data_IF_504157436303
#
_entry.id   IF_504157436303
#
_cell.length_a   1.000
_cell.length_b   1.000
_cell.length_c   1.000
_cell.angle_alpha   90.00
_cell.angle_beta   90.00
_cell.angle_gamma   90.00
#
_symmetry.space_group_name_H-M   'P 1'
#
loop_
_entity.id
_entity.type
_entity.pdbx_description
1 polymer ?
#
# COMPACT_ATOMS: atom_id res chain seq x y z
N UNK A 1 7.39 17.85 14.39
CA UNK A 1 8.17 16.40 14.30
C UNK A 1 6.89 16.12 14.86
N UNK A 2 6.52 14.38 14.19
CA UNK A 2 5.35 13.94 14.07
C UNK A 2 5.83 13.31 15.16
N UNK A 3 4.77 12.24 16.17
CA UNK A 3 5.47 11.71 17.27
C UNK A 3 4.67 10.54 16.48
N UNK A 4 5.74 9.46 16.53
CA UNK A 4 6.02 8.36 15.97
C UNK A 4 6.83 7.35 16.84
N UNK A 5 6.50 6.13 17.00
CA UNK A 5 7.42 5.02 17.67
C UNK A 5 7.21 4.04 16.67
N UNK A 6 8.31 3.22 16.69
CA UNK A 6 8.01 1.77 15.31
C UNK A 6 8.05 0.74 16.22
N UNK A 7 7.95 0.69 17.42
CA UNK A 7 7.38 -0.23 18.26
C UNK A 7 5.76 -0.86 18.85
N UNK A 8 5.15 -0.36 17.77
CA UNK A 8 3.90 -0.76 17.76
C UNK A 8 2.84 -0.58 16.83
N UNK A 9 2.07 -0.51 16.31
CA UNK A 9 0.86 -0.64 15.30
C UNK A 9 -0.22 0.29 15.34
N UNK A 10 0.04 1.09 14.51
CA UNK A 10 -1.01 2.15 14.88
C UNK A 10 -2.25 1.57 13.80
N UNK A 11 -4.01 1.69 14.33
CA UNK A 11 -4.78 2.12 14.14
C UNK A 11 -5.47 2.81 12.99
N UNK A 12 -5.92 2.91 12.40
CA UNK A 12 -6.39 3.20 11.20
C UNK A 12 -6.62 5.08 11.16
N UNK A 13 -7.30 5.54 12.65
CA UNK A 13 -7.61 6.84 12.51
C UNK A 13 -5.91 7.24 13.24
N UNK A 14 -5.31 6.82 13.95
CA UNK A 14 -3.70 7.16 14.82
C UNK A 14 -3.06 6.89 13.23
N UNK A 15 -2.97 5.92 12.80
CA UNK A 15 -1.95 6.20 11.41
C UNK A 15 -1.80 7.17 10.18
N UNK A 16 -3.32 7.46 9.83
CA UNK A 16 -4.16 8.85 9.48
C UNK A 16 -3.27 10.47 9.74
N UNK A 17 -3.77 10.36 10.92
CA UNK A 17 -2.96 11.48 11.76
C UNK A 17 -1.60 11.62 11.75
N UNK A 18 -0.92 10.42 11.55
CA UNK A 18 0.65 10.76 11.60
C UNK A 18 0.93 10.98 10.40
N UNK A 19 -0.03 10.38 9.09
CA UNK A 19 0.63 10.96 7.71
C UNK A 19 -0.08 12.27 7.66
N UNK A 20 -1.16 12.38 7.72
CA UNK A 20 -1.11 14.26 7.78
C UNK A 20 -0.05 14.88 8.46
N UNK A 21 0.61 14.46 9.66
CA UNK A 21 1.40 15.19 10.30
C UNK A 21 3.05 15.06 9.77
N UNK A 22 3.20 14.45 9.28
CA UNK A 22 4.60 14.32 8.16
C UNK A 22 4.34 15.35 6.55
N UNK A 23 3.11 14.98 6.35
CA UNK A 23 2.99 16.41 5.40
C UNK A 23 2.80 17.50 5.68
N UNK A 24 2.06 18.08 6.55
CA UNK A 24 2.05 19.09 7.33
C UNK A 24 3.31 19.78 7.78
N UNK A 25 4.42 18.61 8.45
CA UNK A 25 5.85 19.35 8.71
C UNK A 25 6.77 19.27 7.53
N UNK A 26 6.66 18.45 6.49
CA UNK A 26 8.06 18.37 5.27
C UNK A 26 6.93 18.59 4.17
N UNK A 27 6.47 20.25 4.10
CA UNK A 27 5.41 19.87 2.44
C UNK A 27 6.49 20.32 1.77
N UNK A 28 7.46 20.38 0.99
CA UNK A 28 8.45 20.62 0.66
C UNK A 28 9.09 19.26 -0.09
N UNK A 29 8.63 18.22 0.95
CA UNK A 29 9.41 16.59 0.64
C UNK A 29 8.04 15.82 0.47
N UNK A 30 6.82 15.96 1.07
CA UNK A 30 5.98 14.77 1.22
C UNK A 30 4.60 15.71 1.12
N UNK A 31 3.65 15.14 0.07
CA UNK A 31 2.46 15.28 0.12
C UNK A 31 1.24 13.67 -0.06
N UNK A 32 0.46 14.21 0.61
CA UNK A 32 -0.69 13.22 0.64
C UNK A 32 -1.80 13.06 0.59
N UNK A 33 -2.17 11.93 -0.19
CA UNK A 33 -3.37 11.96 -1.21
C UNK A 33 -3.77 10.46 -0.67
N UNK A 34 -5.45 10.50 -0.98
CA UNK A 34 -6.12 9.47 -1.09
C UNK A 34 -6.31 8.72 -2.36
N UNK A 35 -5.88 7.56 -2.83
CA UNK A 35 -5.83 6.95 -4.05
C UNK A 35 -7.11 6.03 -4.65
N UNK A 36 -8.24 6.18 -3.20
CA UNK A 36 -9.43 5.34 -3.39
C UNK A 36 -10.01 4.74 -1.99
N UNK A 37 -11.04 4.38 -2.03
CA UNK A 37 -11.74 4.22 -1.37
C UNK A 37 -11.58 2.66 -0.77
N UNK A 38 -11.86 2.08 0.17
CA UNK A 38 -11.81 0.45 0.69
C UNK A 38 -13.63 -0.02 1.08
N UNK A 39 -13.85 -1.12 0.61
CA UNK A 39 -14.97 -1.38 0.81
C UNK A 39 -15.95 -0.69 2.34
N UNK A 40 -15.15 -0.31 3.31
CA UNK A 40 -15.78 0.13 4.24
C UNK A 40 -15.26 1.75 4.30
N UNK A 41 -15.43 2.05 3.02
CA UNK A 41 -15.28 3.56 3.00
C UNK A 41 -14.02 4.06 3.68
N UNK A 42 -13.02 3.85 4.14
CA UNK A 42 -12.06 4.13 4.75
C UNK A 42 -10.93 4.63 3.18
N UNK A 43 -10.55 5.60 3.52
CA UNK A 43 -9.19 6.58 2.16
C UNK A 43 -8.00 5.65 2.37
N UNK A 44 -7.59 5.26 1.34
CA UNK A 44 -6.50 4.69 0.97
C UNK A 44 -5.66 5.19 0.62
N UNK A 45 -4.61 5.83 1.85
CA UNK A 45 -3.67 6.71 1.75
C UNK A 45 -2.42 6.68 1.22
N UNK A 46 -1.96 7.68 0.03
CA UNK A 46 -0.60 7.69 -0.57
C UNK A 46 0.13 8.79 0.09
N UNK A 47 1.31 8.67 0.28
CA UNK A 47 2.25 9.24 0.48
C UNK A 47 3.30 9.80 -0.72
N UNK A 48 3.63 10.87 -1.52
CA UNK A 48 4.69 11.13 -2.36
C UNK A 48 5.70 11.96 -1.61
N UNK A 49 6.93 11.27 -1.66
CA UNK A 49 7.71 11.85 -1.12
C UNK A 49 8.99 12.17 -2.01
N UNK A 50 9.40 13.17 -2.29
CA UNK A 50 10.56 13.44 -3.36
C UNK A 50 10.84 14.96 -2.95
N UNK A 51 12.01 15.60 -3.42
CA UNK A 51 12.24 16.96 -3.15
C UNK A 51 11.24 17.73 -4.13
N UNK A 52 10.36 18.29 -3.98
CA UNK A 52 9.73 19.17 -5.09
C UNK A 52 10.22 20.14 -5.62
N UNK A 53 11.53 20.99 -4.70
CA UNK A 53 11.88 21.71 -5.83
C UNK A 53 12.97 21.75 -6.57
N UNK A 54 13.25 20.56 -6.57
CA UNK A 54 14.74 19.70 -7.72
C UNK A 54 13.43 19.26 -8.87
N UNK A 55 11.84 19.01 -8.73
CA UNK A 55 11.00 19.00 -9.95
C UNK A 55 9.80 18.41 -8.97
N UNK A 56 8.16 18.26 -9.86
CA UNK A 56 7.17 17.64 -9.72
C UNK A 56 7.63 16.14 -9.55
N UNK A 57 6.40 15.59 -8.79
CA UNK A 57 6.61 13.81 -8.78
C UNK A 57 6.52 13.19 -10.13
N UNK A 58 5.48 13.72 -10.80
CA UNK A 58 5.84 13.12 -12.34
C UNK A 58 6.56 13.07 -13.36
N UNK A 59 7.65 14.41 -13.25
CA UNK A 59 8.34 14.43 -13.92
C UNK A 59 10.18 13.56 -13.33
N UNK A 60 9.74 12.81 -12.55
CA UNK A 60 11.34 12.09 -12.10
C UNK A 60 10.59 10.30 -11.82
N UNK A 61 11.22 9.51 -12.61
CA UNK A 61 10.76 8.42 -11.91
C UNK A 61 10.97 8.07 -10.70
N UNK A 62 9.95 6.92 -10.57
CA UNK A 62 9.53 6.51 -9.36
C UNK A 62 9.50 5.24 -8.51
N UNK A 63 9.57 5.01 -6.92
CA UNK A 63 9.53 3.76 -7.10
C UNK A 63 8.08 3.40 -6.21
N UNK A 64 7.27 2.59 -6.45
CA UNK A 64 6.15 2.32 -5.66
C UNK A 64 6.60 1.19 -4.32
N UNK A 65 6.32 1.76 -3.17
CA UNK A 65 6.11 1.15 -1.91
C UNK A 65 4.65 0.76 -1.28
N UNK A 66 4.66 -0.73 -1.33
CA UNK A 66 2.88 -0.40 -0.51
C UNK A 66 3.59 -1.46 1.09
N UNK A 67 2.62 -1.57 1.32
CA UNK A 67 2.38 -2.66 2.77
C UNK A 67 0.96 -2.95 2.95
N UNK A 68 0.81 -3.90 3.99
CA UNK A 68 -0.32 -4.67 5.12
C UNK A 68 -1.55 -4.78 3.67
N UNK A 69 -1.23 -5.01 2.84
CA UNK A 69 -2.55 -5.63 1.51
C UNK A 69 -3.01 -6.76 2.10
N UNK A 70 -2.33 -7.88 2.54
CA UNK A 70 -2.85 -8.98 3.69
C UNK A 70 -3.21 -8.52 5.74
N UNK A 71 -4.66 -8.72 5.66
CA UNK A 71 -5.13 -7.63 6.77
C UNK A 71 -4.08 -7.60 8.30
N UNK A 72 -3.40 -9.37 8.23
CA UNK A 72 -2.79 -9.59 9.48
C UNK A 72 -1.44 -9.41 9.69
N UNK A 73 -0.53 -8.72 8.34
CA UNK A 73 0.67 -8.39 8.30
C UNK A 73 0.76 -7.33 8.46
N UNK A 74 0.90 -6.62 9.62
CA UNK A 74 0.79 -4.91 10.51
C UNK A 74 2.36 -4.66 9.92
N UNK A 75 3.41 -5.40 10.19
CA UNK A 75 4.58 -5.34 10.14
C UNK A 75 5.42 -4.33 9.10
N UNK A 76 4.46 -4.69 7.19
CA UNK A 76 5.00 -3.70 6.49
C UNK A 76 4.12 -2.69 6.11
N UNK A 77 3.18 -2.42 7.23
CA UNK A 77 2.69 -0.60 7.65
C UNK A 77 3.77 0.29 8.49
N UNK A 78 4.00 -0.75 9.17
CA UNK A 78 5.09 0.31 10.15
C UNK A 78 6.34 -0.08 9.60
N UNK A 79 6.95 -1.02 8.46
CA UNK A 79 8.05 -0.69 7.41
C UNK A 79 8.35 0.69 6.49
N UNK A 80 6.51 0.90 6.08
CA UNK A 80 6.31 2.27 4.76
C UNK A 80 6.46 3.03 6.14
N UNK A 81 6.42 3.56 7.56
CA UNK A 81 6.03 4.67 8.09
C UNK A 81 7.59 4.82 8.29
N UNK A 82 8.17 3.83 8.19
CA UNK A 82 9.38 4.01 8.89
C UNK A 82 10.91 4.28 7.75
N UNK A 83 10.18 3.72 6.78
CA UNK A 83 11.06 4.69 5.01
C UNK A 83 10.49 5.89 5.00
N UNK A 84 8.92 6.34 5.31
CA UNK A 84 8.76 7.66 5.06
C UNK A 84 9.80 9.01 5.91
N UNK A 85 9.58 8.41 7.52
CA UNK A 85 10.29 9.10 8.48
C UNK A 85 11.36 9.20 8.07
N UNK A 86 12.71 7.78 7.44
CA UNK A 86 13.90 8.24 7.42
C UNK A 86 13.70 9.15 5.95
N UNK A 87 12.78 8.96 4.67
CA UNK A 87 13.46 10.10 3.32
C UNK A 87 13.23 11.19 4.03
N UNK A 88 12.43 11.76 4.98
CA UNK A 88 12.12 12.91 5.52
C UNK A 88 12.70 13.84 6.43
N UNK A 89 13.72 12.69 7.33
CA UNK A 89 14.23 13.67 8.51
C UNK A 89 15.96 13.34 8.28
N UNK A 90 15.94 12.68 7.18
CA UNK A 90 17.32 12.43 6.51
C UNK A 90 17.74 13.12 5.53
N UNK A 91 16.63 13.61 4.64
CA UNK A 91 17.10 14.59 3.60
C UNK A 91 18.21 15.98 3.68
N UNK A 92 19.24 16.01 3.00
CA UNK A 92 19.90 16.97 3.52
C UNK A 92 21.02 17.14 4.27
N UNK A 93 21.15 15.63 5.37
CA UNK A 93 21.96 15.09 6.04
C UNK A 93 22.46 13.84 5.74
N UNK A 94 21.92 13.06 5.12
CA UNK A 94 22.34 12.00 4.50
C UNK A 94 22.66 11.97 2.56
N UNK A 95 23.99 11.93 2.32
CA UNK A 95 23.53 11.93 1.01
C UNK A 95 23.13 11.11 0.07
N UNK A 96 22.55 10.15 0.69
CA UNK A 96 22.19 8.97 -0.61
C UNK A 96 20.62 9.11 -0.32
N UNK A 97 20.28 9.39 0.83
CA UNK A 97 18.42 10.11 0.79
C UNK A 97 18.19 11.14 -0.01
N UNK A 98 19.01 12.06 0.07
CA UNK A 98 19.45 13.67 -0.27
C UNK A 98 19.36 13.51 -2.11
N UNK A 99 20.17 12.75 -2.79
CA UNK A 99 20.50 11.96 -3.78
C UNK A 99 19.18 11.43 -4.70
N UNK A 100 18.38 10.58 -3.32
CA UNK A 100 17.31 9.65 -3.75
C UNK A 100 15.90 10.56 -3.99
N UNK A 101 16.02 11.53 -2.98
CA UNK A 101 14.75 12.64 -3.20
C UNK A 101 14.78 13.28 -4.10
N UNK A 102 15.84 14.35 -4.49
CA UNK A 102 16.53 15.31 -5.90
C UNK A 102 16.09 14.77 -7.17
N UNK A 103 16.37 13.28 -7.16
CA UNK A 103 16.24 12.40 -8.60
C UNK A 103 15.12 11.08 -8.86
N UNK A 104 14.99 10.91 -7.51
CA UNK A 104 13.47 10.32 -7.73
C UNK A 104 12.64 10.51 -7.29
N UNK A 105 11.18 9.56 -6.93
CA UNK A 105 10.27 9.70 -6.46
C UNK A 105 9.62 8.56 -5.56
N UNK A 106 9.41 8.46 -4.39
CA UNK A 106 8.63 7.55 -3.41
C UNK A 106 7.52 7.45 -3.05
N UNK A 107 6.92 6.36 -4.37
CA UNK A 107 4.74 6.86 -3.59
C UNK A 107 4.78 5.53 -2.65
N UNK A 108 4.57 6.06 -1.23
CA UNK A 108 4.47 4.73 -0.56
C UNK A 108 2.79 4.91 0.07
N UNK A 109 2.53 3.40 0.05
CA UNK A 109 1.25 3.45 0.41
C UNK A 109 1.01 2.60 1.46
N UNK A 110 1.34 2.99 2.71
CA UNK A 110 1.58 2.41 4.45
C UNK A 110 0.04 1.46 4.38
N UNK A 111 -0.64 1.25 3.94
CA UNK A 111 -1.66 0.22 4.25
C UNK A 111 -3.08 0.71 2.93
N UNK A 112 -2.96 -0.68 2.50
CA UNK A 112 -3.60 -1.04 0.66
C UNK A 112 -4.89 -1.58 1.26
N UNK A 113 -5.18 -2.43 2.74
CA UNK A 113 -6.49 -2.65 3.15
C UNK A 113 -6.56 -2.29 4.93
N UNK A 114 -6.94 -1.06 4.59
CA UNK A 114 -7.05 -0.47 5.99
C UNK A 114 -8.40 -1.24 6.79
N UNK A 115 -9.34 -1.89 5.90
CA UNK A 115 -10.36 -2.41 7.04
C UNK A 115 -10.14 -3.38 7.39
N UNK A 116 -9.26 -4.62 6.61
CA UNK A 116 -9.01 -6.07 6.93
C UNK A 116 -7.71 -5.63 8.13
N UNK A 117 -7.12 -4.33 8.46
CA UNK A 117 -6.20 -4.31 9.08
C UNK A 117 -6.89 -4.06 10.58
N UNK A 118 -7.87 -3.08 10.23
CA UNK A 118 -8.96 -2.83 11.95
C UNK A 118 -9.53 -3.80 12.37
N UNK A 119 -10.09 -4.58 11.34
CA UNK A 119 -10.38 -6.07 12.11
C UNK A 119 -9.62 -6.54 12.85
N UNK A 120 -8.18 -6.96 12.07
CA UNK A 120 -7.38 -7.96 13.03
C UNK A 120 -6.61 -6.86 13.93
N UNK A 121 -6.96 -5.89 13.97
CA UNK A 121 -6.44 -4.88 15.59
C UNK A 121 -7.32 -4.69 16.34
N UNK A 122 -9.14 -4.78 16.10
CA UNK A 122 -10.05 -4.52 16.98
C UNK A 122 -9.82 -5.46 17.94
N UNK A 123 -10.22 -5.11 19.37
CA UNK A 123 -10.49 -5.51 20.70
C UNK A 123 -10.45 -7.68 20.58
N UNK A 124 -11.97 -7.49 19.71
CA UNK A 124 -11.63 -9.02 19.45
C UNK A 124 -11.56 -9.15 18.26
N UNK A 125 -9.69 -9.82 18.03
CA UNK A 125 -9.30 -9.49 16.46
C UNK A 125 -10.14 -10.20 15.81
N UNK A 126 -10.30 -10.37 14.43
CA UNK A 126 -11.07 -11.22 13.37
C UNK A 126 -9.84 -11.76 12.67
N UNK A 127 -9.06 -12.51 12.29
CA UNK A 127 -8.37 -13.31 11.39
C UNK A 127 -8.67 -13.49 10.01
N UNK A 128 -9.13 -12.66 9.14
CA UNK A 128 -9.18 -12.68 7.60
C UNK A 128 -7.89 -12.25 7.06
N UNK A 129 -7.66 -13.08 5.76
CA UNK A 129 -6.37 -12.90 5.60
C UNK A 129 -6.63 -11.65 3.91
N UNK A 130 -7.81 -11.44 3.63
CA UNK A 130 -7.98 -10.56 2.83
C UNK A 130 -9.04 -9.51 2.80
N UNK A 131 -10.00 -8.82 2.06
CA UNK A 131 -10.25 -7.43 2.19
C UNK A 131 -11.75 -8.12 3.24
N UNK A 132 -12.26 -7.20 3.65
CA UNK A 132 -13.99 -7.12 4.26
C UNK A 132 -14.83 -7.58 3.71
N UNK A 133 -14.31 -7.87 2.32
CA UNK A 133 -15.76 -8.29 1.56
C UNK A 133 -16.36 -9.54 1.67
N UNK A 134 -17.64 -9.67 1.85
CA UNK A 134 -17.85 -11.23 1.92
C UNK A 134 -17.98 -11.88 0.63
N UNK A 135 -17.93 -13.03 0.91
CA UNK A 135 -18.27 -13.90 -0.13
C UNK A 135 -19.58 -14.71 -0.17
N UNK A 136 -20.39 -15.46 -1.24
CA UNK A 136 -20.18 -14.74 -2.49
C UNK A 136 -20.13 -13.46 -2.37
N UNK A 137 -19.81 -12.75 -4.00
CA UNK A 137 -19.85 -11.60 -4.14
C UNK A 137 -21.00 -11.16 -4.83
N UNK A 138 -21.33 -9.73 -3.93
CA UNK A 138 -22.86 -9.20 -5.09
C UNK A 138 -22.63 -8.84 -6.21
N UNK A 139 -21.19 -8.58 -6.31
CA UNK A 139 -20.65 -7.98 -8.07
C UNK A 139 -20.36 -9.20 -8.94
N UNK A 140 -20.61 -8.57 -10.07
CA UNK A 140 -20.32 -9.59 -11.16
C UNK A 140 -19.07 -9.47 -11.65
N UNK A 141 -18.52 -10.52 -11.80
CA UNK A 141 -16.75 -10.79 -11.99
C UNK A 141 -16.53 -9.27 -13.20
N UNK A 142 -15.44 -8.00 -12.71
CA UNK A 142 -14.59 -7.42 -13.49
C UNK A 142 -13.96 -8.37 -14.57
N UNK A 143 -14.37 -8.50 -15.78
CA UNK A 143 -13.98 -8.89 -16.81
C UNK A 143 -12.53 -9.67 -16.76
N UNK A 144 -12.38 -10.75 -17.02
CA UNK A 144 -10.49 -11.28 -16.79
C UNK A 144 -10.87 -12.64 -16.82
N UNK A 145 -9.59 -13.72 -16.54
CA UNK A 145 -9.93 -15.11 -16.07
C UNK A 145 -11.22 -15.89 -15.43
N UNK A 146 -12.18 -16.16 -15.97
CA UNK A 146 -13.45 -16.66 -15.76
C UNK A 146 -12.84 -18.04 -15.09
N UNK A 147 -12.90 -18.16 -14.15
CA UNK A 147 -12.74 -20.01 -13.32
C UNK A 147 -14.12 -20.73 -14.16
N UNK A 148 -14.50 -21.56 -14.82
CA UNK A 148 -15.52 -22.10 -15.30
C UNK A 148 -14.77 -23.71 -15.71
N UNK A 149 -16.18 -24.39 -15.33
CA UNK A 149 -16.07 -25.98 -15.81
C UNK A 149 -16.02 -25.99 -17.58
N UNK A 150 -14.85 -25.38 -18.42
CA UNK A 150 -14.95 -25.37 -19.52
C UNK A 150 -15.58 -26.46 -20.55
N UNK A 151 -15.40 -27.67 -19.73
CA UNK A 151 -15.79 -29.06 -20.15
C UNK A 151 -17.39 -30.10 -19.72
N UNK A 152 -17.49 -29.46 -18.89
CA UNK A 152 -19.12 -29.93 -18.22
C UNK A 152 -18.40 -31.18 -17.45
N UNK A 153 -17.48 -31.11 -17.01
CA UNK A 153 -16.93 -33.15 -16.45
C UNK A 153 -17.65 -32.64 -14.66
N UNK A 154 -17.76 -31.08 -14.44
CA UNK A 154 -18.11 -30.98 -12.97
C UNK A 154 -16.64 -30.80 -12.31
N UNK A 155 -15.40 -30.08 -12.51
CA UNK A 155 -14.33 -29.83 -12.02
C UNK A 155 -13.51 -28.37 -13.02
N UNK A 156 -13.37 -27.69 -12.13
CA UNK A 156 -13.02 -26.82 -12.20
C UNK A 156 -11.30 -27.04 -11.85
N UNK A 157 -10.35 -27.19 -13.46
CA UNK A 157 -9.30 -27.30 -13.56
C UNK A 157 -8.52 -26.19 -13.93
N UNK A 158 -7.31 -26.10 -13.57
CA UNK A 158 -5.94 -25.06 -14.34
C UNK A 158 -5.79 -26.01 -15.05
N UNK A 159 -5.71 -24.99 -16.66
CA UNK A 159 -4.86 -25.89 -17.46
C UNK A 159 -3.44 -24.75 -17.88
N UNK A 160 -2.01 -25.72 -18.06
CA UNK A 160 -0.96 -25.27 -18.05
C UNK A 160 -0.74 -24.89 -20.14
N UNK A 161 -0.50 -23.64 -20.36
CA UNK A 161 -0.27 -23.04 -21.51
C UNK A 161 1.32 -23.08 -21.78
N UNK A 162 1.84 -23.20 -23.33
CA UNK A 162 2.82 -23.23 -22.92
C UNK A 162 3.49 -21.56 -23.59
N UNK A 163 4.26 -21.01 -22.74
CA UNK A 163 4.47 -19.47 -23.35
C UNK A 163 5.82 -19.64 -24.61
N UNK A 164 5.12 -18.75 -25.29
CA UNK A 164 6.16 -18.93 -26.13
C UNK A 164 7.36 -18.66 -26.09
N UNK A 165 7.79 -17.39 -24.51
CA UNK A 165 9.25 -16.38 -24.26
C UNK A 165 9.27 -17.61 -22.38
N UNK A 166 9.17 -18.17 -22.35
CA UNK A 166 9.12 -18.82 -20.87
C UNK A 166 8.80 -20.25 -20.64
N UNK A 167 8.81 -20.52 -19.62
CA UNK A 167 7.99 -21.88 -18.85
C UNK A 167 6.66 -21.80 -18.80
N UNK A 168 5.96 -22.98 -18.94
CA UNK A 168 4.50 -23.12 -18.80
C UNK A 168 3.65 -22.05 -17.81
N UNK A 169 2.93 -21.31 -18.33
CA UNK A 169 2.22 -20.51 -17.43
C UNK A 169 0.78 -21.24 -17.01
N UNK A 170 0.36 -20.89 -16.05
CA UNK A 170 -1.17 -21.55 -15.54
C UNK A 170 -1.92 -20.25 -16.12
#
# INVERSE_FOLDING_TARGET
MPDVTFDTYYRYKDLTRILQAYAEEYPQLARLESIGKSYEGRDIWLVTVTNFAAGEDRCKPALWVDGNIHATELAPSSACLYLINRLVTEYGSDADITRCLDTRVFYVCPRVNPDGAELAMADKPRYIRSSTRPYPYDEDPIGGLVEEDVDGDGRVLNMRIPDPNGPWKV
#
